data_IF_278944271368
#
_entry.id   IF_278944271368
#
_cell.length_a   1.000
_cell.length_b   1.000
_cell.length_c   1.000
_cell.angle_alpha   90.00
_cell.angle_beta   90.00
_cell.angle_gamma   90.00
#
_symmetry.space_group_name_H-M   'P 1'
#
loop_
_entity.id
_entity.type
_entity.pdbx_description
1 polymer ?
#
# COMPACT_ATOMS: atom_id res chain seq x y z
N UNK A 1 -6.50 -34.93 -12.90
CA UNK A 1 -5.96 -33.92 -11.96
C UNK A 1 -6.70 -32.32 -12.42
N UNK A 2 -7.48 -31.95 -11.74
CA UNK A 2 -7.75 -30.68 -11.50
C UNK A 2 -6.59 -29.70 -11.03
N UNK A 3 -6.05 -29.44 -12.13
CA UNK A 3 -5.12 -27.77 -12.20
C UNK A 3 -5.43 -27.11 -11.31
N UNK A 4 -4.98 -27.28 -10.16
CA UNK A 4 -4.84 -25.72 -9.41
C UNK A 4 -4.52 -24.60 -9.51
N UNK A 5 -5.81 -24.01 -10.76
CA UNK A 5 -5.45 -21.96 -10.99
C UNK A 5 -4.74 -21.78 -10.05
N UNK A 6 -3.54 -21.12 -9.97
CA UNK A 6 -2.92 -20.77 -8.92
C UNK A 6 -3.49 -19.13 -9.22
N UNK A 7 -4.46 -18.66 -7.91
CA UNK A 7 -4.52 -17.26 -7.71
C UNK A 7 -3.57 -16.36 -8.44
N UNK A 8 -4.11 -15.64 -9.36
CA UNK A 8 -3.18 -14.33 -9.97
C UNK A 8 -2.72 -13.55 -8.82
N UNK A 9 -1.46 -13.36 -8.65
CA UNK A 9 -0.71 -12.85 -7.45
C UNK A 9 -1.46 -11.16 -7.96
N UNK A 10 -1.63 -10.24 -6.98
CA UNK A 10 -1.91 -8.82 -7.00
C UNK A 10 -0.87 -8.54 -7.65
N UNK A 11 -1.08 -7.64 -8.96
CA UNK A 11 0.17 -7.12 -9.18
C UNK A 11 -0.20 -5.57 -9.66
N UNK A 12 0.08 -4.10 -9.23
CA UNK A 12 -0.68 -3.26 -9.52
C UNK A 12 -0.29 -2.78 -10.47
N UNK A 13 1.08 -3.19 -11.32
CA UNK A 13 1.19 -2.52 -13.00
C UNK A 13 0.08 -3.57 -13.78
N UNK A 14 -0.37 -4.91 -13.58
CA UNK A 14 -1.13 -5.41 -14.28
C UNK A 14 -2.81 -4.70 -14.40
N UNK A 15 -2.79 -4.98 -13.13
CA UNK A 15 -4.20 -3.79 -12.71
C UNK A 15 -4.56 -2.72 -13.55
N UNK A 16 -3.56 -1.52 -13.40
CA UNK A 16 -3.75 -0.44 -13.90
C UNK A 16 -3.32 -0.41 -15.22
N UNK A 17 -2.68 -1.54 -16.08
CA UNK A 17 -2.76 -1.79 -17.67
C UNK A 17 -4.58 -2.24 -18.00
N UNK A 18 -4.68 -3.36 -17.47
CA UNK A 18 -6.10 -3.69 -18.14
C UNK A 18 -6.94 -2.72 -17.63
N UNK A 19 -6.83 -1.84 -16.55
CA UNK A 19 -7.95 -0.85 -16.07
C UNK A 19 -7.59 0.33 -17.38
N UNK A 20 -6.83 0.50 -17.63
CA UNK A 20 -6.25 2.11 -18.61
C UNK A 20 -6.98 1.47 -20.17
N UNK A 21 -6.79 -0.04 -20.18
CA UNK A 21 -7.24 -0.56 -21.77
C UNK A 21 -9.02 -0.60 -21.60
N UNK A 22 -9.74 -0.58 -20.38
CA UNK A 22 -10.92 -0.43 -20.04
C UNK A 22 -11.74 0.57 -20.02
N UNK A 23 -10.73 1.64 -20.34
CA UNK A 23 -11.31 3.09 -19.92
C UNK A 23 -10.95 3.82 -21.23
N UNK A 24 -9.93 3.36 -22.06
CA UNK A 24 -9.53 3.82 -23.62
C UNK A 24 -10.03 3.62 -24.43
N UNK A 25 -10.78 4.87 -25.34
CA UNK A 25 -11.07 4.51 -26.08
C UNK A 25 -10.68 5.51 -27.72
N UNK A 26 -10.63 4.20 -28.38
CA UNK A 26 -10.06 4.83 -29.98
C UNK A 26 -10.93 6.07 -30.82
N UNK A 27 -10.18 6.79 -31.00
CA UNK A 27 -11.18 7.45 -32.11
C UNK A 27 -11.09 7.01 -33.55
N UNK A 28 -11.95 7.46 -34.68
CA UNK A 28 -12.10 6.85 -35.89
C UNK A 28 -10.72 7.78 -36.44
N UNK A 29 -9.78 8.56 -35.77
CA UNK A 29 -8.55 8.73 -36.54
C UNK A 29 -7.09 8.34 -35.52
N UNK A 30 -7.46 7.19 -35.46
CA UNK A 30 -6.81 6.40 -34.41
C UNK A 30 -6.04 7.07 -33.40
N UNK A 31 -6.80 8.57 -33.00
CA UNK A 31 -6.17 8.86 -31.59
C UNK A 31 -6.73 8.18 -30.21
N UNK A 32 -6.20 7.81 -29.35
CA UNK A 32 -6.75 7.33 -27.72
C UNK A 32 -7.13 8.59 -26.91
N UNK A 33 -8.56 8.32 -26.69
CA UNK A 33 -9.16 9.37 -25.94
C UNK A 33 -9.20 8.45 -24.25
N UNK A 34 -8.76 9.33 -23.09
CA UNK A 34 -8.41 9.35 -21.96
C UNK A 34 -8.94 10.70 -21.10
N UNK A 35 -10.17 10.29 -20.34
CA UNK A 35 -10.71 11.28 -19.61
C UNK A 35 -9.68 11.03 -18.36
N UNK A 36 -9.23 12.41 -17.68
CA UNK A 36 -8.57 12.35 -16.80
C UNK A 36 -9.08 12.09 -15.44
N UNK A 37 -10.39 12.41 -14.90
CA UNK A 37 -11.38 11.95 -13.96
C UNK A 37 -11.03 10.47 -14.29
N UNK A 38 -11.70 9.70 -15.25
CA UNK A 38 -11.79 8.16 -15.09
C UNK A 38 -10.13 7.82 -14.51
N UNK A 39 -9.12 8.52 -15.99
CA UNK A 39 -7.72 8.13 -15.00
C UNK A 39 -7.22 7.96 -13.21
N UNK A 40 -7.72 8.67 -13.07
CA UNK A 40 -7.81 9.45 -11.12
C UNK A 40 -8.45 8.08 -10.57
N UNK A 41 -9.76 8.39 -10.88
CA UNK A 41 -10.62 6.77 -9.84
C UNK A 41 -10.04 5.60 -10.32
N UNK A 42 -9.22 5.26 -11.57
CA UNK A 42 -8.52 4.49 -11.68
C UNK A 42 -7.09 3.95 -10.66
N UNK A 43 -6.38 4.98 -10.62
CA UNK A 43 -5.64 4.71 -9.66
C UNK A 43 -6.11 4.98 -8.18
N UNK A 44 -6.57 5.58 -7.89
CA UNK A 44 -7.16 5.26 -6.42
C UNK A 44 -7.83 3.91 -6.65
N UNK A 45 -8.62 3.57 -7.18
CA UNK A 45 -9.30 1.87 -7.09
C UNK A 45 -8.15 1.05 -7.05
N UNK A 46 -7.40 1.07 -7.66
CA UNK A 46 -6.12 -0.13 -8.08
C UNK A 46 -5.79 0.19 -6.51
N UNK A 47 -5.26 1.26 -5.95
CA UNK A 47 -4.36 1.39 -4.76
C UNK A 47 -5.19 0.72 -3.34
N UNK A 48 -6.40 1.35 -3.44
CA UNK A 48 -7.75 1.13 -2.63
C UNK A 48 -7.67 -0.43 -2.74
N UNK A 49 -7.59 -1.21 -3.77
CA UNK A 49 -7.29 -2.91 -3.95
C UNK A 49 -6.50 -3.36 -3.46
N UNK A 50 -5.01 -2.85 -3.46
CA UNK A 50 -3.79 -2.84 -3.50
C UNK A 50 -3.93 -3.22 -1.38
N UNK A 51 -4.41 -2.06 -0.73
CA UNK A 51 -4.52 -1.88 0.50
C UNK A 51 -5.31 -2.69 0.99
N UNK A 52 -6.72 -3.16 0.79
CA UNK A 52 -7.47 -4.37 1.20
C UNK A 52 -6.49 -5.57 1.45
N UNK A 53 -5.97 -5.82 0.19
CA UNK A 53 -5.11 -7.08 0.06
C UNK A 53 -3.56 -7.00 1.07
N UNK A 54 -3.53 -6.10 0.99
CA UNK A 54 -2.11 -5.84 2.67
C UNK A 54 -3.54 -6.02 3.89
N UNK A 55 -3.69 -5.33 3.88
CA UNK A 55 -4.98 -5.44 5.51
C UNK A 55 -5.17 -6.50 5.50
N UNK A 56 -5.06 -7.68 4.23
CA UNK A 56 -5.64 -9.52 4.66
C UNK A 56 -4.51 -10.32 5.14
N UNK A 57 -3.44 -9.08 4.59
CA UNK A 57 -1.91 -9.63 5.14
C UNK A 57 -1.13 -10.48 4.09
N UNK A 58 -1.36 -10.50 3.11
CA UNK A 58 -0.59 -9.99 1.72
C UNK A 58 0.50 -8.80 1.63
N UNK A 59 1.51 -9.08 1.31
CA UNK A 59 2.77 -8.44 0.46
C UNK A 59 2.09 -7.24 -0.65
N UNK A 60 2.14 -6.01 -0.84
CA UNK A 60 1.38 -5.55 -2.14
C UNK A 60 2.68 -5.12 -2.21
N UNK A 61 3.21 -5.12 -3.33
CA UNK A 61 4.82 -4.38 -4.13
C UNK A 61 4.19 -3.51 -5.22
N UNK A 62 4.26 -2.09 -4.78
CA UNK A 62 3.92 -0.94 -5.55
C UNK A 62 5.78 -0.59 -6.41
N UNK A 63 5.93 -0.61 -7.68
CA UNK A 63 7.11 -0.39 -8.47
C UNK A 63 7.84 1.18 -7.66
N UNK A 64 8.85 0.99 -7.56
CA UNK A 64 10.11 2.34 -7.52
C UNK A 64 9.48 2.71 -5.75
N UNK A 65 7.91 2.72 -5.35
CA UNK A 65 7.84 3.63 -3.83
C UNK A 65 8.15 2.09 -3.18
N UNK A 66 8.11 0.83 -3.04
CA UNK A 66 8.13 0.52 -1.78
C UNK A 66 7.09 -0.72 -2.17
N UNK A 67 6.89 -1.30 -0.77
CA UNK A 67 5.99 -2.15 -0.74
C UNK A 67 5.29 -1.92 0.65
N UNK A 68 3.87 -2.03 0.43
CA UNK A 68 2.59 -2.09 1.34
C UNK A 68 2.78 -3.87 2.50
N UNK A 69 2.94 -3.88 3.32
CA UNK A 69 2.43 -5.00 4.22
C UNK A 69 1.90 -4.90 5.57
N UNK A 70 1.38 -5.45 6.39
CA UNK A 70 0.43 -5.40 7.12
C UNK A 70 1.10 -5.54 8.55
N UNK A 71 1.46 -4.73 9.69
CA UNK A 71 1.77 -4.89 10.90
C UNK A 71 1.45 -5.47 12.13
N UNK A 72 1.45 -6.32 12.72
CA UNK A 72 0.22 -6.88 13.76
C UNK A 72 0.80 -6.39 15.16
N UNK A 73 -0.31 -5.58 15.84
CA UNK A 73 0.10 -5.01 17.07
C UNK A 73 -0.28 -5.92 18.29
N UNK A 74 0.53 -6.22 18.96
CA UNK A 74 -0.32 -7.19 20.05
C UNK A 74 -0.73 -6.12 21.15
N UNK A 75 -1.92 -6.51 21.59
CA UNK A 75 -2.62 -6.28 22.66
C UNK A 75 -1.91 -5.95 23.97
N UNK A 76 -2.03 -4.74 24.34
CA UNK A 76 -1.22 -4.82 26.15
C UNK A 76 -2.73 -4.24 26.67
N UNK A 77 -1.70 -5.05 28.30
CA UNK A 77 -2.98 -4.85 29.55
C UNK A 77 -2.41 -3.53 29.83
N UNK A 78 -3.78 -2.83 30.92
CA UNK A 78 -3.23 -1.90 31.41
C UNK A 78 -2.60 -2.06 33.03
N UNK A 79 -1.50 -1.10 32.48
CA UNK A 79 -0.44 -0.98 33.47
C UNK A 79 0.26 0.35 33.90
N UNK A 80 0.55 0.63 35.13
CA UNK A 80 1.48 1.85 35.40
C UNK A 80 2.69 2.21 34.53
N UNK A 81 2.86 2.98 33.97
CA UNK A 81 3.89 3.42 33.01
C UNK A 81 4.30 4.69 34.13
N UNK A 82 5.53 5.56 33.36
CA UNK A 82 6.20 6.53 33.52
C UNK A 82 6.09 7.21 32.52
N UNK A 83 5.86 9.08 32.69
CA UNK A 83 6.12 10.09 31.88
C UNK A 83 7.83 10.29 32.01
N UNK A 84 8.10 10.02 31.13
CA UNK A 84 9.62 10.76 30.30
C UNK A 84 10.04 11.28 30.78
N UNK A 85 9.27 12.86 30.72
CA UNK A 85 9.33 14.04 30.68
C UNK A 85 9.51 15.02 32.43
N UNK A 86 8.23 14.11 33.00
CA UNK A 86 8.64 14.29 34.37
C UNK A 86 8.38 13.43 35.45
N UNK A 87 8.61 11.93 35.51
CA UNK A 87 9.57 11.35 35.90
C UNK A 87 7.78 10.62 37.05
N UNK A 88 6.39 11.52 36.57
CA UNK A 88 5.15 11.02 37.31
C UNK A 88 4.37 9.59 37.12
N UNK A 89 4.29 8.73 37.58
CA UNK A 89 3.46 7.67 37.23
C UNK A 89 2.18 8.03 36.51
N UNK A 90 1.80 7.60 34.89
CA UNK A 90 0.79 7.78 34.54
C UNK A 90 0.31 5.94 34.30
N UNK A 91 -1.39 5.87 34.08
CA UNK A 91 -1.81 4.71 34.12
C UNK A 91 -2.36 4.68 32.39
N UNK A 92 -1.77 3.77 32.05
CA UNK A 92 -1.48 3.51 30.69
C UNK A 92 -3.51 2.63 30.41
N UNK A 93 -3.42 2.81 29.40
CA UNK A 93 -5.01 2.17 29.04
C UNK A 93 -5.00 0.58 28.60
N UNK A 94 -5.45 -0.38 28.80
CA UNK A 94 -4.93 -1.03 27.91
C UNK A 94 -5.74 -1.06 26.25
N UNK A 95 -5.29 -1.68 25.51
CA UNK A 95 -4.87 -1.36 23.99
C UNK A 95 -5.82 -2.66 23.40
N UNK A 96 -6.41 -3.05 22.68
CA UNK A 96 -6.85 -4.35 21.87
C UNK A 96 -5.74 -4.37 20.80
N UNK A 97 -5.58 -5.48 20.35
CA UNK A 97 -4.51 -5.98 19.24
C UNK A 97 -5.07 -5.04 18.16
N UNK A 98 -4.07 -4.46 17.26
CA UNK A 98 -4.52 -4.27 15.84
C UNK A 98 -3.70 -4.31 14.88
N UNK A 99 -4.23 -4.22 13.48
CA UNK A 99 -3.37 -4.52 12.38
C UNK A 99 -3.20 -3.14 11.88
N UNK A 100 -1.83 -2.88 11.65
CA UNK A 100 -1.41 -1.53 11.04
C UNK A 100 -0.82 -1.46 9.72
N UNK A 101 -1.10 -0.48 8.61
CA UNK A 101 -0.15 -0.65 7.37
C UNK A 101 1.45 0.01 7.96
N UNK A 102 2.11 -0.99 7.51
CA UNK A 102 3.55 -0.82 7.88
C UNK A 102 4.31 -0.79 6.21
N UNK A 103 5.01 0.23 5.54
CA UNK A 103 5.78 1.01 4.54
C UNK A 103 7.26 0.35 4.44
N UNK A 104 7.41 -0.44 3.31
CA UNK A 104 8.69 -0.82 3.38
C UNK A 104 9.60 -0.13 1.73
N UNK A 105 10.54 0.65 2.12
CA UNK A 105 11.03 1.28 0.90
C UNK A 105 12.21 0.02 0.43
N UNK A 106 12.55 0.74 -1.37
CA UNK A 106 13.46 -0.37 -1.92
C UNK A 106 14.79 0.31 -1.52
N UNK A 107 16.05 -0.62 -1.93
CA UNK A 107 16.85 0.24 -1.89
C UNK A 107 17.42 1.00 -2.64
N UNK A 108 16.90 1.15 -4.19
CA UNK A 108 17.12 2.26 -5.38
C UNK A 108 16.20 3.77 -4.71
N UNK A 109 15.51 3.58 -4.20
CA UNK A 109 14.53 4.83 -3.58
C UNK A 109 15.59 5.44 -2.45
N UNK A 110 15.83 4.78 -1.36
CA UNK A 110 17.01 5.12 -0.61
C UNK A 110 17.96 5.15 -1.22
N UNK A 111 18.95 4.94 -2.00
CA UNK A 111 19.99 5.31 -3.15
C UNK A 111 19.75 6.99 -3.49
N UNK A 112 18.67 6.76 -4.25
CA UNK A 112 17.92 8.51 -4.51
C UNK A 112 17.68 9.10 -3.78
N UNK A 113 17.64 9.25 -2.23
CA UNK A 113 17.29 10.29 -1.30
C UNK A 113 18.58 10.65 -0.49
N UNK A 114 19.72 9.41 -0.71
CA UNK A 114 21.03 9.66 -0.35
C UNK A 114 21.98 10.29 -1.43
N UNK A 115 21.31 10.26 -2.39
CA UNK A 115 22.32 10.88 -3.37
C UNK A 115 22.08 12.83 -3.60
N UNK A 116 23.22 13.42 -3.25
CA UNK A 116 23.40 14.56 -2.84
C UNK A 116 22.78 15.50 -3.80
N UNK A 117 23.10 15.08 -5.29
CA UNK A 117 22.59 15.91 -6.28
C UNK A 117 21.46 15.62 -6.75
N UNK A 118 19.93 15.49 -5.76
CA UNK A 118 18.67 15.65 -6.20
C UNK A 118 18.28 16.66 -4.79
N UNK A 119 18.98 17.18 -4.01
CA UNK A 119 18.25 18.07 -2.78
C UNK A 119 18.64 19.62 -3.22
#
# INVERSE_FOLDING_TARGET
MAKKTAKKKYSFINELYEGVMGITEVTKTGSVKLKRSELKDLIETTFNRGAKLAAGGERVRFPVIGALVRREVKARKAGKGVNPFTGEAIEVKARPASKKPRWSFPKSLKDTFADKKNW
#
